data_IF_873152162860
#
_entry.id   IF_873152162860
#
_cell.length_a   1.000
_cell.length_b   1.000
_cell.length_c   1.000
_cell.angle_alpha   90.00
_cell.angle_beta   90.00
_cell.angle_gamma   90.00
#
_symmetry.space_group_name_H-M   'P 1'
#
loop_
_entity.id
_entity.type
_entity.pdbx_description
1 polymer ?
#
# COMPACT_ATOMS: atom_id res chain seq x y z
N UNK A 1 1.19 -29.17 10.64
CA UNK A 1 1.05 -28.31 9.58
C UNK A 1 1.08 -26.54 10.82
N UNK A 2 2.28 -25.58 11.03
CA UNK A 2 2.46 -24.81 11.55
C UNK A 2 1.05 -23.62 11.66
N UNK A 3 0.32 -22.73 12.34
CA UNK A 3 -0.21 -22.17 12.10
C UNK A 3 -0.31 -20.83 11.10
N UNK A 4 1.60 -20.73 11.10
CA UNK A 4 2.01 -19.48 10.10
C UNK A 4 2.08 -20.49 8.60
N UNK A 5 2.07 -21.53 8.47
CA UNK A 5 1.87 -22.11 7.27
C UNK A 5 0.29 -22.23 6.82
N UNK A 6 -0.34 -22.52 7.44
CA UNK A 6 -2.12 -21.79 7.34
C UNK A 6 -2.48 -20.43 6.94
N UNK A 7 -1.61 -19.94 8.01
CA UNK A 7 -1.72 -17.98 7.45
C UNK A 7 -1.30 -17.55 6.00
N UNK A 8 -0.11 -18.35 5.99
CA UNK A 8 0.20 -17.67 4.23
C UNK A 8 -0.51 -18.30 3.12
N UNK A 9 -0.45 -19.91 3.38
CA UNK A 9 -1.46 -20.46 2.46
C UNK A 9 -2.93 -20.07 2.18
N UNK A 10 -3.26 -19.52 3.52
CA UNK A 10 -5.06 -18.23 2.86
C UNK A 10 -4.32 -17.15 2.26
N UNK A 11 -3.38 -16.20 2.48
CA UNK A 11 -3.03 -15.09 1.47
C UNK A 11 -2.92 -15.23 0.17
N UNK A 12 -1.79 -16.34 0.23
CA UNK A 12 -1.54 -16.87 -1.12
C UNK A 12 -2.47 -17.51 -1.90
N UNK A 13 -3.69 -17.98 -1.43
CA UNK A 13 -4.91 -18.57 -2.66
C UNK A 13 -5.82 -17.22 -2.98
N UNK A 14 -5.80 -16.15 -2.13
CA UNK A 14 -6.29 -14.61 -2.54
C UNK A 14 -6.05 -13.94 -3.66
N UNK A 15 -4.37 -13.98 -3.11
CA UNK A 15 -3.77 -13.24 -3.82
C UNK A 15 -3.85 -13.76 -5.44
N UNK A 16 -3.61 -14.88 -5.87
CA UNK A 16 -3.71 -15.27 -6.98
C UNK A 16 -4.94 -15.68 -8.11
N UNK A 17 -6.17 -14.96 -7.18
CA UNK A 17 -7.24 -14.94 -8.08
C UNK A 17 -7.91 -13.55 -8.74
N UNK A 18 -6.80 -12.53 -8.91
CA UNK A 18 -7.46 -11.35 -9.51
C UNK A 18 -8.32 -10.30 -9.00
N UNK A 19 -8.64 -10.66 -7.23
CA UNK A 19 -9.53 -10.24 -6.73
C UNK A 19 -8.83 -9.50 -5.83
N UNK A 20 -9.50 -8.32 -5.29
CA UNK A 20 -9.47 -7.42 -4.28
C UNK A 20 -10.42 -7.38 -3.30
N UNK A 21 -10.04 -7.80 -2.37
CA UNK A 21 -11.00 -7.46 -0.65
C UNK A 21 -10.82 -6.50 0.20
N UNK A 22 -12.04 -5.40 0.15
CA UNK A 22 -11.72 -3.99 0.21
C UNK A 22 -12.77 -4.19 1.98
N UNK A 23 -11.93 -4.02 2.97
CA UNK A 23 -12.54 -3.47 4.21
C UNK A 23 -13.18 -2.01 4.12
N UNK A 24 -14.58 -1.53 3.83
CA UNK A 24 -15.14 -0.38 3.65
C UNK A 24 -15.47 0.31 5.21
N UNK A 25 -14.97 1.62 4.95
CA UNK A 25 -15.19 2.17 6.35
C UNK A 25 -15.75 3.98 5.98
N UNK A 26 -15.81 4.88 7.22
CA UNK A 26 -15.90 5.95 6.96
C UNK A 26 -15.77 6.95 8.32
N UNK A 27 -15.00 8.40 7.69
CA UNK A 27 -14.69 8.59 8.36
C UNK A 27 -15.23 9.91 9.06
N UNK A 28 -17.09 9.91 9.11
CA UNK A 28 -17.45 11.20 10.10
C UNK A 28 -18.27 11.56 8.35
N UNK A 29 -19.20 12.67 9.04
CA UNK A 29 -20.12 13.20 8.04
C UNK A 29 -18.82 15.09 8.14
N UNK A 30 -18.55 15.21 6.84
CA UNK A 30 -17.55 16.42 6.56
C UNK A 30 -18.75 17.63 6.65
N UNK A 31 -18.72 18.36 7.69
CA UNK A 31 -19.66 19.66 8.11
C UNK A 31 -19.43 20.41 6.89
N UNK A 32 -18.15 20.29 5.96
CA UNK A 32 -18.13 21.27 4.87
C UNK A 32 -19.08 20.65 3.59
N UNK A 33 -19.17 19.65 3.59
CA UNK A 33 -20.39 19.25 2.26
C UNK A 33 -21.27 18.99 3.03
N UNK A 34 -21.45 18.51 4.31
CA UNK A 34 -22.23 17.40 4.65
C UNK A 34 -22.78 16.09 4.12
N UNK A 35 -21.80 15.66 3.49
CA UNK A 35 -21.59 14.46 3.49
C UNK A 35 -21.17 13.42 3.80
N UNK A 36 -21.04 12.30 4.11
CA UNK A 36 -20.24 10.97 4.35
C UNK A 36 -19.65 9.96 3.61
N UNK A 37 -18.66 10.26 3.13
CA UNK A 37 -17.92 9.58 2.04
C UNK A 37 -17.43 7.86 2.49
N UNK A 38 -17.74 7.20 1.96
CA UNK A 38 -17.20 5.62 1.64
C UNK A 38 -15.67 5.41 1.53
N UNK A 39 -14.64 5.11 2.11
CA UNK A 39 -13.41 4.72 1.97
C UNK A 39 -12.90 3.18 2.19
N UNK A 40 -12.17 2.82 1.02
CA UNK A 40 -11.71 1.50 1.50
C UNK A 40 -10.40 1.26 1.59
N UNK A 41 -10.28 0.45 2.49
CA UNK A 41 -8.43 -0.43 2.54
C UNK A 41 -8.29 -2.15 2.26
N UNK A 42 -7.35 -2.28 1.74
CA UNK A 42 -6.74 -3.55 1.66
C UNK A 42 -6.91 -4.44 2.97
N UNK A 43 -7.27 -5.27 2.79
CA UNK A 43 -7.92 -6.26 4.23
C UNK A 43 -6.51 -6.90 4.11
N UNK A 44 -5.78 -7.18 3.03
CA UNK A 44 -4.65 -7.81 3.55
C UNK A 44 -3.30 -6.87 4.70
N UNK A 45 -3.68 -5.55 4.29
CA UNK A 45 -3.17 -4.59 5.19
C UNK A 45 -3.82 -4.24 6.66
N UNK A 46 -4.51 -4.96 6.82
CA UNK A 46 -5.44 -4.77 8.44
C UNK A 46 -5.22 -6.13 8.60
N UNK A 47 -4.49 -6.05 10.09
CA UNK A 47 -4.46 -7.18 11.08
C UNK A 47 -5.55 -7.53 12.06
N UNK A 48 -6.22 -6.13 12.41
CA UNK A 48 -7.74 -6.41 13.27
C UNK A 48 -8.01 -4.91 13.47
N UNK A 49 -9.49 -5.17 13.34
CA UNK A 49 -10.60 -4.06 13.79
C UNK A 49 -10.97 -4.19 15.20
N UNK A 50 -10.69 -3.16 15.58
CA UNK A 50 -11.25 -3.03 17.37
C UNK A 50 -11.72 -1.33 18.00
N UNK A 51 -12.16 -1.58 18.58
CA UNK A 51 -12.87 -0.58 19.92
C UNK A 51 -11.35 0.11 20.52
N UNK A 52 -11.34 1.72 19.91
CA UNK A 52 -10.18 2.45 20.00
C UNK A 52 -10.45 2.39 21.55
N UNK A 53 -8.96 1.77 22.15
CA UNK A 53 -8.46 1.73 23.41
C UNK A 53 -8.18 3.07 23.75
N UNK A 54 -7.84 3.53 24.88
CA UNK A 54 -7.22 4.61 25.70
C UNK A 54 -6.26 5.51 25.02
N UNK A 55 -6.26 6.35 23.94
CA UNK A 55 -4.89 7.08 23.72
C UNK A 55 -4.21 7.68 24.58
N UNK A 56 -3.07 7.38 24.68
CA UNK A 56 -2.10 8.33 25.73
C UNK A 56 -1.21 9.24 24.14
N UNK A 57 -1.95 10.64 24.30
CA UNK A 57 -0.93 11.80 23.89
C UNK A 57 0.24 12.08 24.04
N UNK A 58 1.31 11.92 23.27
CA UNK A 58 2.53 12.52 23.49
C UNK A 58 2.50 14.52 23.00
N UNK A 59 3.48 15.10 23.77
CA UNK A 59 3.82 16.92 23.47
C UNK A 59 4.42 16.22 21.68
N UNK A 60 4.01 17.35 21.17
CA UNK A 60 4.31 18.08 19.75
C UNK A 60 4.38 16.88 18.79
N UNK A 61 2.97 16.50 18.54
CA UNK A 61 2.97 15.33 17.77
C UNK A 61 2.18 16.08 16.25
N UNK A 62 2.39 15.45 15.26
CA UNK A 62 1.88 15.89 14.23
C UNK A 62 0.54 16.18 14.14
N UNK A 63 -0.35 16.88 13.83
CA UNK A 63 -2.06 17.33 13.62
C UNK A 63 -2.50 15.77 13.95
N UNK A 64 -2.31 15.57 12.84
CA UNK A 64 -3.14 13.77 12.56
C UNK A 64 -2.76 12.78 13.34
N UNK A 65 -2.15 13.19 14.59
CA UNK A 65 -1.29 11.79 15.30
C UNK A 65 -1.94 12.08 16.57
N UNK A 66 -2.89 11.56 17.30
CA UNK A 66 -3.50 11.51 18.64
C UNK A 66 -2.57 11.04 19.47
N UNK A 67 -1.55 10.20 19.54
CA UNK A 67 -0.80 9.39 20.53
C UNK A 67 -0.34 7.98 20.04
N UNK A 68 -0.29 7.13 21.22
CA UNK A 68 -0.19 6.06 21.20
C UNK A 68 -0.85 5.10 21.83
N UNK A 69 -1.06 3.57 21.61
CA UNK A 69 -1.82 2.65 22.46
C UNK A 69 -1.02 1.86 22.76
N UNK A 70 -0.87 0.79 23.81
CA UNK A 70 -0.31 -0.26 24.22
C UNK A 70 -0.92 -1.64 23.44
N UNK A 71 -0.88 -2.04 22.55
CA UNK A 71 -1.11 -3.27 21.85
C UNK A 71 -0.70 -4.48 22.55
N UNK A 72 -1.03 -5.34 23.60
CA UNK A 72 -0.24 -6.42 23.66
C UNK A 72 1.21 -6.35 24.02
N UNK A 73 1.35 -4.99 24.79
CA UNK A 73 3.08 -5.39 24.84
C UNK A 73 3.80 -4.28 24.04
N UNK A 74 3.18 -4.15 22.71
CA UNK A 74 4.14 -3.34 21.64
C UNK A 74 3.03 -1.69 21.56
N UNK A 75 3.71 -0.79 21.24
CA UNK A 75 3.05 0.74 21.48
C UNK A 75 3.20 0.66 19.99
N UNK A 76 1.56 1.61 19.99
CA UNK A 76 1.56 1.14 18.76
C UNK A 76 0.45 2.97 18.17
N UNK A 77 1.39 3.66 17.11
CA UNK A 77 1.00 4.85 17.09
C UNK A 77 -0.10 4.99 16.39
N UNK A 78 -1.57 5.99 16.82
CA UNK A 78 -2.77 5.86 16.29
C UNK A 78 -3.22 7.28 16.04
N UNK A 79 -2.98 7.29 14.30
CA UNK A 79 -3.69 7.96 13.39
C UNK A 79 -5.03 8.61 13.16
N UNK A 80 -5.92 9.85 13.70
CA UNK A 80 -6.73 10.14 12.85
C UNK A 80 -6.92 10.05 11.55
N UNK A 81 -7.79 9.05 10.90
CA UNK A 81 -7.85 9.48 9.41
C UNK A 81 -8.66 10.65 8.77
N UNK A 82 -9.51 11.09 9.68
CA UNK A 82 -10.54 12.60 9.63
C UNK A 82 -9.24 13.50 9.40
N UNK A 83 -8.49 14.21 10.42
CA UNK A 83 -7.94 14.48 10.34
C UNK A 83 -7.22 14.85 9.51
N UNK A 84 -5.92 13.65 9.34
CA UNK A 84 -5.16 13.05 8.17
C UNK A 84 -5.69 13.88 6.57
N UNK A 85 -6.76 13.19 6.39
CA UNK A 85 -7.58 13.45 4.79
C UNK A 85 -8.18 14.63 5.11
N UNK A 86 -8.10 15.78 5.94
CA UNK A 86 -8.67 16.93 5.70
C UNK A 86 -10.09 17.07 5.69
N UNK A 87 -10.52 15.82 6.31
CA UNK A 87 -12.11 15.67 6.65
C UNK A 87 -12.54 16.22 8.17
N UNK A 88 -13.43 17.46 7.95
CA UNK A 88 -13.72 18.28 9.17
C UNK A 88 -14.99 17.37 9.73
N UNK A 89 -14.79 16.99 11.01
CA UNK A 89 -16.12 15.87 11.16
C UNK A 89 -16.41 16.19 12.91
N UNK A 90 -17.82 16.60 13.36
CA UNK A 90 -17.71 16.30 14.86
C UNK A 90 -18.28 14.97 15.48
N UNK A 91 -18.16 13.95 14.33
CA UNK A 91 -17.83 12.29 14.86
C UNK A 91 -16.76 12.48 15.43
N UNK A 92 -16.93 11.64 16.82
CA UNK A 92 -16.38 11.15 17.67
C UNK A 92 -15.69 9.74 17.04
N UNK A 93 -14.03 9.16 16.31
CA UNK A 93 -13.83 7.86 16.11
C UNK A 93 -13.71 6.83 17.12
N UNK A 94 -14.90 5.65 17.12
CA UNK A 94 -14.62 4.59 18.01
C UNK A 94 -13.84 3.43 17.70
N UNK A 95 -14.12 3.53 16.29
CA UNK A 95 -13.11 2.34 15.74
C UNK A 95 -11.39 2.50 15.46
N UNK A 96 -10.86 1.82 15.66
CA UNK A 96 -9.14 1.75 15.26
C UNK A 96 -9.25 0.74 14.47
N UNK A 97 -8.66 0.86 13.26
CA UNK A 97 -8.02 -0.40 12.41
C UNK A 97 -6.97 -0.09 12.49
N UNK A 98 -6.06 -1.90 12.74
CA UNK A 98 -4.86 -2.09 13.01
C UNK A 98 -4.50 -2.48 11.93
N UNK A 99 -3.15 -1.68 11.18
CA UNK A 99 -2.56 -2.39 10.36
C UNK A 99 -0.93 -2.24 10.18
N UNK A 100 -0.41 -3.09 9.40
CA UNK A 100 0.93 -3.07 9.34
C UNK A 100 1.55 -3.21 7.83
N UNK A 101 2.70 -2.57 8.13
CA UNK A 101 3.68 -2.48 6.44
C UNK A 101 5.14 -1.92 7.11
N UNK A 102 6.07 -3.08 6.15
CA UNK A 102 7.26 -3.12 6.73
C UNK A 102 7.26 -3.48 8.12
N UNK A 103 6.88 -4.14 8.67
CA UNK A 103 6.80 -4.54 9.85
C UNK A 103 6.60 -2.90 11.21
N UNK A 104 5.83 -2.18 10.14
CA UNK A 104 5.45 -1.21 11.68
C UNK A 104 4.02 -1.48 11.40
N UNK A 105 3.60 -1.40 12.88
CA UNK A 105 2.41 -1.45 13.08
C UNK A 105 1.74 0.09 13.37
N UNK A 106 0.72 0.09 12.85
CA UNK A 106 -0.09 1.40 13.75
C UNK A 106 -2.07 1.28 13.71
N UNK A 107 -2.20 2.18 14.26
CA UNK A 107 -3.91 2.41 14.46
C UNK A 107 -4.33 3.44 13.34
N UNK A 108 -5.34 3.23 12.90
CA UNK A 108 -6.26 3.98 11.91
C UNK A 108 -7.32 4.33 12.77
N UNK A 109 -7.89 5.62 13.14
CA UNK A 109 -9.13 6.01 13.50
C UNK A 109 -9.78 6.23 12.73
N UNK A 110 -11.11 5.49 12.90
CA UNK A 110 -12.33 5.75 11.41
C UNK A 110 -13.55 6.19 12.39
N UNK A 111 -14.66 6.57 11.80
CA UNK A 111 -16.09 6.42 12.48
C UNK A 111 -16.61 5.19 13.02
N UNK A 112 -16.76 4.58 11.17
CA UNK A 112 -16.93 3.28 11.55
C UNK A 112 -16.67 2.41 10.61
N UNK A 113 -16.70 1.33 10.80
CA UNK A 113 -16.80 0.16 9.96
C UNK A 113 -17.99 -0.63 9.32
N UNK A 114 -17.92 -1.13 7.66
CA UNK A 114 -19.31 -1.78 7.56
C UNK A 114 -18.60 -3.17 7.11
N UNK A 115 -18.29 -3.60 5.79
CA UNK A 115 -18.04 -5.23 5.57
C UNK A 115 -17.07 -4.97 4.58
N UNK A 116 -16.65 -6.23 4.28
CA UNK A 116 -15.92 -6.28 3.41
C UNK A 116 -16.02 -6.89 2.07
N UNK A 117 -15.89 -6.04 1.22
CA UNK A 117 -16.54 -6.33 -0.11
C UNK A 117 -14.92 -7.37 -0.95
N UNK A 118 -15.43 -7.70 -1.88
CA UNK A 118 -14.76 -8.76 -3.05
C UNK A 118 -15.10 -8.29 -4.14
N UNK A 119 -14.45 -7.53 -4.73
CA UNK A 119 -14.47 -6.98 -6.48
C UNK A 119 -12.99 -7.47 -7.18
N UNK A 120 -13.50 -7.48 -8.49
CA UNK A 120 -12.45 -7.78 -9.53
C UNK A 120 -11.83 -6.27 -9.58
N UNK A 121 -10.63 -6.13 -9.82
CA UNK A 121 -9.26 -5.33 -10.01
C UNK A 121 -9.87 -4.59 -11.35
N UNK A 122 -10.81 -5.15 -12.45
CA UNK A 122 -10.89 -4.66 -13.20
C UNK A 122 -12.13 -3.61 -12.96
N UNK A 123 -13.19 -3.28 -11.65
CA UNK A 123 -13.99 -2.42 -11.55
C UNK A 123 -13.56 -1.76 -10.70
N UNK A 124 -11.99 -1.35 -10.95
CA UNK A 124 -11.29 -0.49 -9.73
C UNK A 124 -10.81 0.70 -11.10
N UNK A 125 -11.11 1.88 -10.94
CA UNK A 125 -10.86 2.90 -11.73
C UNK A 125 -9.69 4.03 -11.19
N UNK A 126 -9.12 4.36 -11.97
CA UNK A 126 -7.65 5.54 -11.55
C UNK A 126 -8.68 6.68 -11.16
N UNK A 127 -8.42 7.68 -10.17
CA UNK A 127 -9.14 8.59 -9.86
C UNK A 127 -8.50 9.37 -10.66
N UNK A 128 -9.88 10.60 -10.92
CA UNK A 128 -9.47 12.09 -11.69
C UNK A 128 -7.99 12.52 -11.15
N UNK A 129 -7.18 13.07 -12.06
CA UNK A 129 -6.22 14.15 -11.31
C UNK A 129 -6.94 14.93 -10.07
N UNK A 130 -8.37 15.91 -10.09
CA UNK A 130 -8.71 16.55 -9.17
C UNK A 130 -8.54 15.80 -8.04
N UNK A 131 -9.19 14.64 -7.70
CA UNK A 131 -9.24 13.86 -6.77
C UNK A 131 -7.91 13.69 -5.81
N UNK A 132 -6.76 13.23 -6.92
CA UNK A 132 -5.75 12.75 -6.76
C UNK A 132 -4.57 13.99 -5.93
N UNK A 133 -4.88 15.84 -6.64
CA UNK A 133 -4.35 16.21 -6.48
C UNK A 133 -5.06 17.05 -4.73
N UNK A 134 -6.54 16.65 -4.84
CA UNK A 134 -6.92 17.42 -3.74
C UNK A 134 -6.40 16.57 -2.43
N UNK A 135 -6.12 15.42 -2.58
CA UNK A 135 -6.39 14.32 -1.31
C UNK A 135 -4.86 13.92 -0.99
N UNK A 136 -3.78 15.06 -1.83
CA UNK A 136 -2.65 14.88 -2.11
C UNK A 136 -2.36 13.03 -2.64
N UNK A 137 -2.62 12.60 -3.18
CA UNK A 137 -2.21 11.24 -3.48
C UNK A 137 -2.64 10.26 -2.97
N UNK A 138 -3.59 10.28 -1.69
CA UNK A 138 -3.68 9.35 -0.33
C UNK A 138 -5.26 8.14 -0.88
N UNK A 139 -5.55 8.88 -2.31
CA UNK A 139 -6.93 7.80 -2.87
C UNK A 139 -6.26 7.40 -3.71
N UNK A 140 -5.23 6.21 -4.14
CA UNK A 140 -5.19 5.17 -4.94
C UNK A 140 -6.13 4.84 -6.16
N UNK A 141 -7.19 4.48 -5.85
CA UNK A 141 -8.75 3.89 -6.76
C UNK A 141 -9.84 4.23 -6.58
N UNK A 142 -10.56 4.46 -7.28
CA UNK A 142 -12.26 4.57 -7.05
C UNK A 142 -13.01 3.56 -7.40
N UNK A 143 -14.04 3.32 -7.34
CA UNK A 143 -14.81 2.18 -7.93
C UNK A 143 -16.37 2.84 -6.86
N UNK A 144 -17.31 2.33 -8.17
CA UNK A 144 -18.63 2.22 -7.51
C UNK A 144 -19.68 1.20 -7.67
N UNK A 145 -20.29 1.45 -6.29
CA UNK A 145 -21.07 0.42 -5.97
C UNK A 145 -22.72 0.52 -6.59
N UNK A 146 -23.75 -0.48 -6.10
CA UNK A 146 -25.29 -0.34 -6.26
C UNK A 146 -25.54 0.77 -6.15
N UNK A 147 -25.90 1.38 -7.19
CA UNK A 147 -27.17 2.68 -6.37
C UNK A 147 -26.13 4.22 -6.49
N UNK A 148 -24.99 3.94 -7.10
CA UNK A 148 -24.04 5.01 -7.15
C UNK A 148 -23.22 5.57 -6.29
N UNK A 149 -22.90 4.96 -5.08
CA UNK A 149 -22.26 5.02 -4.39
C UNK A 149 -20.82 4.72 -4.42
N UNK A 150 -19.92 6.11 -4.34
CA UNK A 150 -18.75 6.46 -4.47
C UNK A 150 -17.94 5.51 -3.46
N UNK A 151 -16.65 4.74 -3.69
CA UNK A 151 -15.51 4.13 -2.78
C UNK A 151 -14.32 4.54 -2.98
N UNK A 152 -14.18 5.43 -1.83
CA UNK A 152 -12.50 5.73 -2.54
C UNK A 152 -11.18 4.82 -1.68
N UNK A 153 -11.16 4.39 -2.57
CA UNK A 153 -9.40 3.30 -1.89
C UNK A 153 -8.20 4.04 -1.40
N UNK A 154 -7.92 4.28 -0.12
CA UNK A 154 -7.17 4.50 0.74
C UNK A 154 -5.48 4.03 0.46
N UNK A 155 -4.68 4.89 0.32
CA UNK A 155 -3.12 4.52 0.50
C UNK A 155 -2.84 4.46 2.06
N UNK A 156 -2.80 3.60 2.77
CA UNK A 156 -2.39 3.59 3.86
C UNK A 156 -0.76 3.62 4.27
N UNK A 157 -0.21 3.41 3.16
CA UNK A 157 1.34 3.01 3.37
C UNK A 157 1.84 4.26 2.68
N UNK A 158 0.92 5.03 2.13
CA UNK A 158 1.70 6.69 2.27
C UNK A 158 1.39 7.10 3.62
N UNK A 159 0.08 7.13 4.18
CA UNK A 159 -0.37 7.87 4.83
C UNK A 159 1.11 6.88 6.47
N UNK A 160 1.31 5.86 6.26
CA UNK A 160 2.54 5.51 7.08
C UNK A 160 3.53 6.30 6.89
N UNK A 161 4.22 6.24 5.76
CA UNK A 161 5.38 6.84 5.12
C UNK A 161 5.48 8.24 5.68
N UNK A 162 4.73 9.02 5.80
CA UNK A 162 4.44 10.30 5.87
C UNK A 162 4.24 10.74 7.91
N UNK A 163 3.41 10.56 8.60
CA UNK A 163 3.25 10.18 10.02
C UNK A 163 4.46 9.45 10.94
N UNK A 164 5.18 8.44 10.62
CA UNK A 164 6.07 8.05 10.75
C UNK A 164 7.29 8.73 11.13
N UNK A 165 7.50 8.77 12.64
CA UNK A 165 8.71 9.98 12.92
C UNK A 165 10.31 9.01 12.69
N UNK A 166 10.25 7.77 12.15
CA UNK A 166 11.20 6.99 12.12
C UNK A 166 12.23 7.45 11.01
N UNK A 167 13.44 7.60 11.33
CA UNK A 167 14.42 8.01 9.79
C UNK A 167 15.02 7.07 9.62
N UNK A 168 14.25 6.23 8.66
CA UNK A 168 14.51 5.38 7.73
C UNK A 168 15.85 5.95 7.17
N UNK A 169 16.82 6.69 6.90
CA UNK A 169 18.23 7.05 6.44
C UNK A 169 18.66 6.28 6.92
N UNK A 170 19.12 5.59 8.26
CA UNK A 170 20.05 4.49 8.84
C UNK A 170 19.88 2.93 8.23
N UNK A 171 18.73 2.24 7.42
CA UNK A 171 18.41 1.24 6.67
C UNK A 171 19.63 1.47 5.60
N UNK A 172 20.02 2.49 5.35
CA UNK A 172 20.75 2.80 3.77
C UNK A 172 21.94 3.10 4.06
N UNK A 173 22.77 3.18 5.45
CA UNK A 173 23.95 3.35 5.12
C UNK A 173 25.49 2.64 4.95
N UNK A 174 24.74 1.30 5.23
CA UNK A 174 25.74 0.22 5.67
C UNK A 174 25.87 -0.43 3.78
N UNK A 175 25.11 -0.09 3.20
CA UNK A 175 25.16 -0.91 2.37
C UNK A 175 25.93 -0.63 0.78
N UNK A 176 26.48 -1.80 0.71
CA UNK A 176 28.08 -1.55 -0.30
C UNK A 176 27.45 -1.69 -1.53
N UNK A 177 28.37 -0.94 -2.37
CA UNK A 177 28.09 -0.95 -4.15
C UNK A 177 28.37 -2.28 -4.35
N UNK A 178 27.86 -3.04 -5.63
CA UNK A 178 27.95 -4.17 -6.20
C UNK A 178 28.88 -4.04 -7.12
N UNK A 179 30.11 -4.63 -6.88
CA UNK A 179 31.28 -4.66 -7.75
C UNK A 179 31.20 -5.04 -9.65
N UNK A 180 30.13 -5.56 -9.57
CA UNK A 180 29.39 -6.49 -10.80
C UNK A 180 28.40 -5.55 -11.47
N UNK A 181 28.86 -5.22 -13.04
CA UNK A 181 27.82 -4.90 -13.17
C UNK A 181 26.42 -5.43 -13.58
N UNK A 182 25.18 -5.34 -13.04
CA UNK A 182 24.02 -5.54 -12.81
C UNK A 182 22.92 -4.93 -13.20
N UNK A 183 21.75 -5.40 -13.34
CA UNK A 183 20.50 -4.36 -14.02
C UNK A 183 19.60 -5.44 -13.42
N UNK A 184 18.56 -5.03 -12.43
CA UNK A 184 17.80 -5.51 -11.95
C UNK A 184 16.31 -4.82 -12.13
N UNK A 185 15.34 -5.56 -12.90
CA UNK A 185 13.80 -4.80 -12.61
C UNK A 185 13.20 -5.39 -11.22
N UNK A 186 12.57 -4.10 -10.75
CA UNK A 186 11.63 -3.91 -9.79
C UNK A 186 10.13 -3.63 -10.27
N UNK A 187 8.82 -4.46 -9.62
CA UNK A 187 7.95 -3.93 -9.93
C UNK A 187 7.04 -3.91 -8.44
N UNK A 188 6.02 -2.77 -8.15
CA UNK A 188 5.39 -2.51 -6.83
C UNK A 188 4.73 -1.50 -6.98
N UNK A 189 3.28 -1.79 -6.51
CA UNK A 189 2.15 -0.37 -6.79
C UNK A 189 2.24 0.43 -5.70
N UNK A 190 3.06 0.10 -4.42
CA UNK A 190 3.26 1.13 -3.72
C UNK A 190 4.29 2.04 -4.24
N UNK A 191 3.95 3.68 -3.99
CA UNK A 191 4.98 4.47 -4.42
C UNK A 191 6.40 4.53 -3.29
N UNK A 192 5.73 4.24 -2.07
CA UNK A 192 6.62 3.97 -0.74
C UNK A 192 7.62 3.20 -1.09
N UNK A 193 7.06 1.63 -1.70
CA UNK A 193 8.19 0.81 -1.51
C UNK A 193 9.15 0.66 -2.66
N UNK A 194 8.78 1.03 -4.10
CA UNK A 194 9.37 1.84 -5.35
C UNK A 194 10.28 2.26 -4.53
N UNK A 195 9.95 3.79 -4.18
CA UNK A 195 11.25 4.70 -3.48
C UNK A 195 12.20 4.01 -2.58
N UNK A 196 12.19 2.85 -1.79
CA UNK A 196 12.63 2.48 -1.22
C UNK A 196 13.80 1.59 -1.93
N UNK A 197 13.48 1.05 -2.69
CA UNK A 197 13.78 -0.05 -3.38
C UNK A 197 15.00 0.95 -4.14
N UNK A 198 14.61 1.58 -4.66
CA UNK A 198 15.12 2.86 -5.81
C UNK A 198 16.59 3.22 -5.38
N UNK A 199 16.37 3.77 -3.68
CA UNK A 199 17.48 4.36 -3.31
C UNK A 199 18.35 3.11 -2.14
N UNK A 200 17.92 1.90 -2.24
CA UNK A 200 18.50 0.62 -2.22
C UNK A 200 19.77 0.49 -3.27
N UNK A 201 18.96 0.45 -4.34
CA UNK A 201 19.53 0.21 -5.83
C UNK A 201 20.91 1.19 -5.92
N UNK A 202 20.46 2.54 -5.79
CA UNK A 202 20.89 3.75 -5.91
C UNK A 202 22.46 3.43 -5.08
N UNK A 203 22.08 3.01 -4.00
CA UNK A 203 23.19 2.82 -2.58
C UNK A 203 24.32 1.83 -3.21
N UNK A 204 23.67 0.73 -4.19
CA UNK A 204 24.28 -0.60 -4.44
C UNK A 204 25.08 -0.11 -5.86
N UNK A 205 24.94 1.08 -6.25
CA UNK A 205 25.28 1.73 -7.68
C UNK A 205 24.36 0.04 -9.03
N UNK A 206 23.60 -0.25 -8.57
CA UNK A 206 22.73 -0.93 -9.40
C UNK A 206 21.99 -0.56 -10.75
N UNK A 207 22.24 -0.82 -11.60
CA UNK A 207 21.45 -0.10 -13.17
C UNK A 207 19.57 -0.61 -12.77
N UNK A 208 19.09 -0.02 -12.58
CA UNK A 208 17.53 -0.61 -12.98
C UNK A 208 16.61 -0.10 -13.53
N UNK A 209 15.34 -1.03 -13.90
CA UNK A 209 14.35 -0.33 -14.55
C UNK A 209 12.66 -0.92 -13.66
N UNK A 210 11.59 -0.28 -13.73
CA UNK A 210 10.74 -0.42 -13.08
C UNK A 210 9.59 -0.50 -14.07
N UNK A 211 8.36 -0.91 -13.22
CA UNK A 211 7.09 -0.77 -13.62
C UNK A 211 5.71 -0.50 -12.22
N UNK A 212 4.89 0.19 -11.98
CA UNK A 212 4.15 0.47 -11.45
C UNK A 212 3.15 -0.68 -10.96
N UNK A 213 2.91 -1.58 -11.33
CA UNK A 213 1.77 -2.86 -11.67
C UNK A 213 2.27 -4.11 -12.54
N UNK A 214 1.74 -5.45 -11.47
CA UNK A 214 2.30 -6.73 -12.43
C UNK A 214 1.55 -6.49 -14.47
N UNK A 215 0.63 -5.99 -14.73
CA UNK A 215 0.29 -5.62 -16.66
C UNK A 215 1.52 -4.90 -17.26
N UNK A 216 1.98 -3.47 -16.45
CA UNK A 216 3.00 -3.03 -17.27
C UNK A 216 4.60 -3.82 -17.13
N UNK A 217 4.49 -4.33 -15.49
CA UNK A 217 6.11 -4.53 -15.60
C UNK A 217 6.03 -6.13 -16.71
N UNK A 218 5.10 -7.11 -17.25
CA UNK A 218 4.70 -7.69 -18.05
C UNK A 218 4.68 -7.18 -19.57
N UNK A 219 4.55 -6.26 -19.51
CA UNK A 219 4.68 -5.50 -21.29
C UNK A 219 6.22 -4.66 -21.33
N UNK A 220 6.38 -4.46 -20.31
CA UNK A 220 7.99 -3.80 -20.37
C UNK A 220 9.01 -5.49 -20.45
N UNK A 221 8.98 -6.16 -20.08
CA UNK A 221 9.70 -7.23 -19.94
C UNK A 221 9.58 -7.83 -20.80
N UNK A 222 8.83 -8.06 -21.79
CA UNK A 222 7.92 -8.24 -23.25
C UNK A 222 8.89 -7.90 -24.33
N UNK A 223 8.61 -6.48 -23.84
CA UNK A 223 9.53 -5.03 -25.04
C UNK A 223 10.95 -5.64 -24.32
N UNK A 224 11.34 -5.40 -23.63
CA UNK A 224 12.77 -5.68 -23.19
C UNK A 224 13.51 -6.97 -24.05
N UNK A 225 12.62 -7.77 -23.55
CA UNK A 225 13.27 -9.15 -24.50
C UNK A 225 12.79 -9.34 -26.17
N UNK A 226 11.70 -8.57 -26.25
CA UNK A 226 11.86 -8.26 -28.02
C UNK A 226 13.54 -7.68 -28.56
N UNK A 227 13.90 -6.55 -28.01
CA UNK A 227 14.82 -6.11 -28.15
C UNK A 227 16.12 -6.88 -27.54
N UNK A 228 16.37 -7.25 -26.83
CA UNK A 228 17.60 -8.26 -26.81
C UNK A 228 17.65 -9.27 -27.87
N UNK A 229 16.26 -9.98 -28.43
CA UNK A 229 16.29 -10.91 -29.40
C UNK A 229 16.67 -10.47 -30.49
N UNK A 230 16.01 -8.87 -30.95
CA UNK A 230 17.22 -8.17 -32.42
C UNK A 230 18.44 -7.78 -32.03
N UNK A 231 18.42 -7.87 -30.85
CA UNK A 231 20.78 -8.05 -30.88
C UNK A 231 21.43 -8.96 -30.77
N UNK A 232 20.55 -10.24 -30.50
CA UNK A 232 20.83 -11.41 -31.20
C UNK A 232 21.49 -12.03 -29.96
N UNK A 233 20.66 -11.00 -28.42
CA UNK A 233 20.87 -12.05 -27.01
C UNK A 233 19.41 -12.36 -26.47
N UNK A 234 19.87 -13.06 -25.20
CA UNK A 234 18.31 -13.39 -24.30
C UNK A 234 18.47 -12.18 -23.23
N UNK A 235 17.66 -11.83 -22.87
CA UNK A 235 17.03 -10.90 -21.77
C UNK A 235 17.70 -11.56 -20.43
N UNK A 236 17.71 -12.82 -20.23
CA UNK A 236 18.78 -12.69 -18.83
C UNK A 236 20.25 -12.66 -18.89
N UNK A 237 20.41 -12.25 -20.16
CA UNK A 237 22.18 -12.02 -20.00
C UNK A 237 21.99 -10.56 -19.60
N UNK A 238 21.27 -9.58 -19.80
CA UNK A 238 21.59 -8.60 -19.21
C UNK A 238 20.73 -7.70 -17.97
N UNK A 239 19.49 -8.31 -17.71
CA UNK A 239 18.58 -8.77 -16.83
C UNK A 239 18.73 -9.52 -15.79
N UNK A 240 19.28 -9.38 -14.45
CA UNK A 240 20.16 -10.49 -13.60
C UNK A 240 18.72 -10.92 -12.66
N UNK A 241 18.15 -9.70 -12.10
CA UNK A 241 17.15 -10.29 -10.95
C UNK A 241 15.57 -9.34 -11.64
N UNK A 242 14.72 -9.96 -11.07
CA UNK A 242 13.11 -9.14 -10.64
C UNK A 242 13.03 -9.48 -9.69
N UNK A 243 12.27 -8.19 -9.22
CA UNK A 243 11.97 -8.23 -7.99
C UNK A 243 10.16 -7.46 -8.41
N UNK A 244 9.21 -8.28 -7.39
CA UNK A 244 8.05 -8.09 -7.51
C UNK A 244 7.13 -8.24 -6.22
N UNK A 245 6.22 -7.14 -6.18
CA UNK A 245 5.59 -7.15 -5.18
C UNK A 245 4.39 -8.53 -5.12
N UNK A 246 3.98 -8.92 -4.24
CA UNK A 246 2.72 -10.46 -4.27
C UNK A 246 1.50 -9.50 -4.58
N UNK A 247 1.12 -8.29 -4.44
CA UNK A 247 0.04 -7.75 -4.44
C UNK A 247 -0.21 -6.76 -5.05
N UNK A 248 -0.72 -6.64 -6.75
CA UNK A 248 -0.56 -5.71 -7.62
C UNK A 248 -1.81 -5.32 -8.15
N UNK A 249 -1.99 -4.63 -8.83
CA UNK A 249 -3.63 -4.56 -9.56
C UNK A 249 -3.08 -5.09 -11.17
N UNK A 250 -4.25 -5.40 -11.59
CA UNK A 250 -4.60 -6.39 -12.64
C UNK A 250 -3.96 -7.10 -13.00
N UNK A 251 -2.50 -7.31 -12.47
CA UNK A 251 -1.77 -8.86 -12.48
C UNK A 251 -0.94 -8.95 -11.16
N UNK A 252 -1.21 -10.34 -9.92
CA UNK A 252 -0.07 -9.83 -9.04
C UNK A 252 0.93 -10.74 -9.03
N UNK A 253 1.79 -10.59 -8.43
CA UNK A 253 3.20 -11.11 -8.15
C UNK A 253 3.19 -12.67 -9.18
N UNK A 254 2.44 -13.10 -8.01
CA UNK A 254 2.82 -14.82 -8.22
C UNK A 254 1.94 -15.26 -10.08
N UNK A 255 0.97 -14.29 -10.50
CA UNK A 255 0.76 -14.46 -12.05
C UNK A 255 2.45 -14.01 -13.26
N UNK A 256 3.03 -12.65 -12.59
CA UNK A 256 3.62 -11.90 -13.42
C UNK A 256 4.56 -13.28 -12.80
N UNK A 257 5.41 -14.17 -11.90
CA UNK A 257 6.56 -14.62 -11.66
C UNK A 257 6.30 -16.31 -13.05
N UNK A 258 5.15 -16.43 -13.13
CA UNK A 258 4.90 -17.90 -14.01
C UNK A 258 5.07 -17.39 -15.25
N UNK A 259 4.66 -16.24 -16.17
CA UNK A 259 5.10 -15.50 -17.60
C UNK A 259 6.36 -15.59 -17.59
N UNK A 260 7.15 -15.01 -16.52
CA UNK A 260 8.92 -15.25 -16.79
C UNK A 260 9.47 -16.09 -16.69
#
# INVERSE_FOLDING_TARGET
MSELLKKIDARTKLAGTNKLEILLFSLGHDQRTGRKEIFGINVFKVREVMRTPEITSAPEMPSSVEGMVSLRGSLVPVIDLAKYAGIVTSNKPEIMIVTEYNGHTQGFLVEAVDTILRLDWSAMRVPPDMITNRMAGLVTAVTELDQGTLVMMMDVEKVLAETSLVDDSHHFINIEPVKEERMIFFTDDSAVARKQIERTLDAMQVKYAYAINGMRAWEELQKMAMQAELSGKRLCESLHLVLTDVEMPEMDGYMLTKLI
#
